data_IF_170208958752
#
_entry.id   IF_170208958752
#
_cell.length_a   1.000
_cell.length_b   1.000
_cell.length_c   1.000
_cell.angle_alpha   90.00
_cell.angle_beta   90.00
_cell.angle_gamma   90.00
#
_symmetry.space_group_name_H-M   'P 1'
#
loop_
_entity.id
_entity.type
_entity.pdbx_description
1 polymer ?
#
# COMPACT_ATOMS: atom_id res chain seq x y z
N UNK A 1 -1.42 77.24 5.62
CA UNK A 1 -1.07 77.08 3.89
C UNK A 1 -0.13 76.73 3.66
N UNK A 2 -0.25 75.21 2.34
CA UNK A 2 0.76 74.72 1.71
C UNK A 2 1.02 73.30 2.12
N UNK A 3 0.06 72.73 1.49
CA UNK A 3 0.11 70.93 1.38
C UNK A 3 1.68 70.60 1.29
N UNK A 4 2.25 69.49 1.81
CA UNK A 4 3.34 68.68 1.34
C UNK A 4 2.12 67.16 1.20
N UNK A 5 2.16 66.68 -0.13
CA UNK A 5 1.80 65.75 -0.50
C UNK A 5 2.78 64.52 0.20
N UNK A 6 2.12 63.50 0.87
CA UNK A 6 2.41 62.09 0.70
C UNK A 6 2.35 61.52 -1.07
N UNK A 7 3.59 60.93 -0.87
CA UNK A 7 3.37 60.32 -2.19
C UNK A 7 3.66 59.01 -1.77
N UNK A 8 2.85 58.52 -1.02
CA UNK A 8 2.79 56.49 -0.71
C UNK A 8 3.28 56.33 -2.31
N UNK A 9 4.08 56.05 -2.54
CA UNK A 9 4.41 54.40 -4.13
C UNK A 9 3.79 53.54 -3.65
N UNK A 10 2.57 52.73 -3.70
CA UNK A 10 1.91 51.81 -3.37
C UNK A 10 2.16 51.22 -4.79
N UNK A 11 3.35 50.49 -4.58
CA UNK A 11 3.70 49.58 -5.77
C UNK A 11 2.25 48.84 -5.94
N UNK A 12 1.29 48.49 -6.59
CA UNK A 12 1.20 47.78 -6.62
C UNK A 12 1.47 46.48 -7.79
N UNK A 13 2.19 45.69 -6.96
CA UNK A 13 2.73 44.48 -7.42
C UNK A 13 1.65 43.58 -7.80
N UNK A 14 0.93 42.88 -9.08
CA UNK A 14 0.29 42.49 -9.39
C UNK A 14 0.38 41.12 -8.32
N UNK A 15 -1.08 41.15 -7.72
CA UNK A 15 -1.00 39.25 -6.70
C UNK A 15 -0.71 38.55 -7.82
N UNK A 16 -0.10 37.83 -8.29
CA UNK A 16 -0.05 36.31 -8.55
C UNK A 16 -1.96 36.06 -8.35
N UNK A 17 -2.80 35.53 -9.77
CA UNK A 17 -3.97 35.37 -9.57
C UNK A 17 -3.94 33.90 -9.50
N UNK A 18 -3.21 33.80 -8.11
CA UNK A 18 -3.22 32.45 -7.52
C UNK A 18 -4.91 32.35 -6.50
N UNK A 19 -5.64 31.18 -6.74
CA UNK A 19 -6.82 31.16 -5.78
C UNK A 19 -8.03 31.39 -6.67
N UNK A 20 -8.17 31.18 -8.16
CA UNK A 20 -9.56 30.46 -8.79
C UNK A 20 -9.84 29.59 -7.72
N UNK A 21 -10.74 29.48 -6.98
CA UNK A 21 -10.96 28.26 -6.09
C UNK A 21 -10.75 26.95 -6.84
N UNK A 22 -9.56 26.11 -6.98
CA UNK A 22 -9.18 25.13 -7.86
C UNK A 22 -10.25 24.26 -6.77
N UNK A 23 -11.06 23.75 -7.29
CA UNK A 23 -11.79 22.21 -6.76
C UNK A 23 -11.25 21.41 -6.55
N UNK A 24 -10.00 21.13 -5.55
CA UNK A 24 -9.31 19.83 -5.18
C UNK A 24 -10.24 18.56 -5.46
N UNK A 25 -9.38 17.78 -5.46
CA UNK A 25 -9.95 16.47 -5.93
C UNK A 25 -10.79 15.73 -4.52
N UNK A 26 -11.90 15.32 -5.05
CA UNK A 26 -12.69 14.63 -4.16
C UNK A 26 -12.65 13.14 -3.83
N UNK A 27 -12.79 12.73 -2.40
CA UNK A 27 -12.68 11.00 -1.61
C UNK A 27 -13.21 10.26 -2.79
N UNK A 28 -14.52 10.10 -3.11
CA UNK A 28 -14.56 9.68 -4.23
C UNK A 28 -13.63 9.14 -5.10
N UNK A 29 -12.57 9.78 -5.41
CA UNK A 29 -11.33 9.36 -6.80
C UNK A 29 -10.18 8.33 -6.19
N UNK A 30 -10.36 8.34 -4.56
CA UNK A 30 -9.83 7.53 -3.83
C UNK A 30 -9.32 5.70 -4.40
N UNK A 31 -8.34 5.36 -4.95
CA UNK A 31 -8.20 4.12 -5.20
C UNK A 31 -7.33 3.23 -4.64
N UNK A 32 -8.09 3.01 -2.86
CA UNK A 32 -7.05 2.22 -2.60
C UNK A 32 -6.53 0.69 -3.32
N UNK A 33 -5.52 0.44 -2.30
CA UNK A 33 -4.92 -0.89 -2.50
C UNK A 33 -5.60 -2.12 -2.36
N UNK A 34 -5.71 -3.17 -3.26
CA UNK A 34 -6.67 -4.08 -3.29
C UNK A 34 -6.68 -4.93 -2.12
N UNK A 35 -7.41 -5.20 -1.60
CA UNK A 35 -8.17 -5.96 -0.15
C UNK A 35 -8.18 -4.85 1.24
N UNK A 36 -7.86 -3.93 0.59
CA UNK A 36 -7.65 -2.37 2.07
C UNK A 36 -9.12 -1.94 1.83
N UNK A 37 -9.81 -1.42 2.91
CA UNK A 37 -11.25 -0.82 3.40
C UNK A 37 -10.65 0.78 3.93
N UNK A 38 -11.44 1.81 2.54
CA UNK A 38 -10.71 3.21 3.75
C UNK A 38 -11.28 3.34 5.41
N UNK A 39 -10.64 3.71 6.24
CA UNK A 39 -11.46 3.93 7.16
C UNK A 39 -11.25 5.28 7.92
N UNK A 40 -10.51 6.54 7.53
CA UNK A 40 -10.13 8.00 7.76
C UNK A 40 -9.49 8.53 6.42
N UNK A 41 -9.80 9.61 6.19
CA UNK A 41 -9.34 10.46 5.48
C UNK A 41 -8.91 11.71 5.56
N UNK A 42 -7.89 12.00 5.39
CA UNK A 42 -7.90 13.57 5.38
C UNK A 42 -7.81 14.75 4.72
N UNK A 43 -8.33 15.97 4.54
CA UNK A 43 -8.66 16.75 3.39
C UNK A 43 -7.65 16.23 2.44
N UNK A 44 -8.00 17.41 1.05
CA UNK A 44 -7.13 17.14 -0.09
C UNK A 44 -6.15 18.34 -0.01
N UNK A 45 -4.57 18.43 -0.67
CA UNK A 45 -3.68 19.52 -0.11
C UNK A 45 -3.22 19.29 -1.50
N UNK A 46 -3.22 20.51 -2.21
CA UNK A 46 -2.73 21.46 -3.24
C UNK A 46 -1.09 21.06 -2.49
N UNK A 47 -0.09 20.35 -4.07
CA UNK A 47 1.27 20.60 -3.72
C UNK A 47 1.50 21.70 -4.56
N UNK A 48 2.45 22.34 -4.07
CA UNK A 48 3.50 23.90 -4.79
C UNK A 48 3.42 23.66 -6.55
N UNK A 49 3.18 24.55 -7.16
CA UNK A 49 3.08 24.43 -8.76
C UNK A 49 4.38 24.99 -8.74
N UNK A 50 5.69 24.27 -10.19
CA UNK A 50 6.95 24.76 -10.73
C UNK A 50 6.61 25.86 -11.30
N UNK A 51 7.59 26.74 -10.98
CA UNK A 51 8.16 27.86 -11.67
C UNK A 51 9.19 28.00 -12.81
N UNK A 52 8.47 28.87 -13.48
CA UNK A 52 9.61 28.92 -14.28
C UNK A 52 10.88 29.47 -14.48
N UNK A 53 11.82 29.87 -15.30
CA UNK A 53 12.16 31.16 -14.96
C UNK A 53 12.35 32.42 -15.18
N UNK A 54 11.31 32.54 -14.89
CA UNK A 54 10.38 34.04 -15.09
C UNK A 54 9.35 34.17 -14.14
N UNK A 55 9.35 33.10 -13.33
CA UNK A 55 7.90 33.29 -12.41
C UNK A 55 6.85 32.93 -12.47
N UNK A 56 6.24 32.51 -13.51
CA UNK A 56 5.67 31.95 -14.02
C UNK A 56 5.20 30.72 -13.77
N UNK A 57 4.13 30.25 -13.52
CA UNK A 57 3.68 28.84 -13.13
C UNK A 57 3.37 27.92 -14.28
N UNK A 58 4.20 26.96 -14.68
CA UNK A 58 4.13 26.03 -15.34
C UNK A 58 3.71 24.47 -15.09
N UNK A 59 3.15 23.78 -16.00
CA UNK A 59 3.07 22.17 -15.67
C UNK A 59 1.33 21.94 -15.03
N UNK A 60 1.07 21.21 -15.00
CA UNK A 60 0.13 20.41 -14.70
C UNK A 60 -0.22 21.06 -12.79
N UNK A 61 -1.27 20.66 -12.38
CA UNK A 61 -1.85 21.08 -10.63
C UNK A 61 -1.73 19.70 -10.07
N UNK A 62 -0.69 19.47 -9.02
CA UNK A 62 -0.48 17.75 -7.99
C UNK A 62 -1.57 18.14 -7.00
N UNK A 63 -2.35 17.40 -6.69
CA UNK A 63 -2.85 17.35 -5.02
C UNK A 63 -2.85 16.30 -5.00
N UNK A 64 -2.39 15.93 -3.28
CA UNK A 64 -2.23 14.91 -2.43
C UNK A 64 -3.37 14.40 -1.96
N UNK A 65 -4.06 12.78 -1.23
CA UNK A 65 -5.31 13.07 -0.34
C UNK A 65 -4.31 11.21 0.50
N UNK A 66 -4.34 12.05 1.84
CA UNK A 66 -3.55 10.48 2.98
C UNK A 66 -5.05 10.65 3.09
N UNK A 67 -4.83 9.17 3.84
CA UNK A 67 -5.93 8.10 4.36
C UNK A 67 -5.13 6.89 4.88
N UNK A 68 -5.88 6.21 6.22
CA UNK A 68 -5.97 5.41 6.77
C UNK A 68 -6.85 4.40 6.22
N UNK A 69 -6.61 3.13 5.98
CA UNK A 69 -6.93 1.78 5.18
C UNK A 69 -6.67 0.61 6.25
N UNK A 70 -8.08 -0.36 6.84
CA UNK A 70 -7.83 -1.42 7.41
C UNK A 70 -7.38 -2.48 5.70
N UNK A 71 -6.40 -3.35 5.95
CA UNK A 71 -5.98 -4.40 4.60
C UNK A 71 -5.90 -5.63 5.00
N UNK A 72 -6.40 -6.33 4.48
CA UNK A 72 -5.80 -7.79 4.39
C UNK A 72 -5.89 -8.22 2.97
N UNK A 73 -4.72 -9.37 3.19
CA UNK A 73 -4.46 -9.95 1.61
C UNK A 73 -5.20 -10.24 0.69
N UNK A 74 -5.04 -9.58 -0.22
CA UNK A 74 -5.94 -9.56 -1.53
C UNK A 74 -5.88 -11.01 -2.39
N UNK A 75 -7.04 -11.63 -1.73
CA UNK A 75 -7.17 -13.01 -1.88
C UNK A 75 -8.81 -13.04 -2.09
N UNK A 76 -9.07 -13.92 -2.91
CA UNK A 76 -10.63 -14.36 -2.76
C UNK A 76 -10.86 -15.23 -1.67
N UNK A 77 -11.69 -14.98 -0.67
CA UNK A 77 -12.12 -15.70 0.35
C UNK A 77 -11.68 -15.51 1.92
N UNK A 78 -11.53 -14.47 2.37
CA UNK A 78 -10.72 -14.36 3.30
C UNK A 78 -10.51 -15.32 4.53
N UNK A 79 -9.86 -16.11 5.02
CA UNK A 79 -9.75 -16.35 6.67
C UNK A 79 -10.12 -16.03 7.47
N UNK A 80 -11.35 -16.53 8.22
CA UNK A 80 -12.00 -16.00 9.58
C UNK A 80 -10.30 -15.71 10.46
N UNK A 81 -9.24 -16.00 10.34
CA UNK A 81 -8.17 -16.25 11.64
C UNK A 81 -7.17 -14.79 10.68
N UNK A 82 -7.61 -14.62 10.04
CA UNK A 82 -7.20 -13.50 9.10
C UNK A 82 -6.86 -11.97 9.42
N UNK A 83 -5.57 -11.58 10.24
CA UNK A 83 -5.24 -10.42 11.10
C UNK A 83 -5.28 -9.43 9.90
N UNK A 84 -6.01 -8.18 10.02
CA UNK A 84 -5.72 -6.68 9.18
C UNK A 84 -4.89 -5.61 9.60
N UNK A 85 -4.10 -5.19 9.03
CA UNK A 85 -2.71 -4.54 8.77
C UNK A 85 -3.75 -2.71 8.52
N UNK A 86 -3.05 -2.46 9.40
CA UNK A 86 -3.45 -0.58 9.61
C UNK A 86 -2.41 -0.08 8.95
N UNK A 87 -2.44 0.85 7.67
CA UNK A 87 -1.41 1.33 6.58
C UNK A 87 -2.00 2.64 6.38
N UNK A 88 -1.25 3.71 6.54
CA UNK A 88 -1.30 4.93 6.02
C UNK A 88 -1.04 4.81 4.29
N UNK A 89 -1.62 5.78 3.50
CA UNK A 89 -1.23 6.01 2.24
C UNK A 89 -1.52 7.49 1.74
N UNK A 90 -0.29 7.54 0.98
CA UNK A 90 -0.79 9.10 0.40
C UNK A 90 -1.39 8.34 -1.37
N UNK A 91 -2.43 9.27 -1.85
CA UNK A 91 -2.60 9.18 -3.31
C UNK A 91 -2.23 10.45 -4.03
N UNK A 92 -1.46 10.48 -4.78
CA UNK A 92 -1.41 11.70 -5.57
C UNK A 92 -2.38 11.86 -6.60
N UNK A 93 -3.04 13.54 -7.32
CA UNK A 93 -3.44 13.37 -7.91
C UNK A 93 -3.04 14.64 -9.31
N UNK A 94 -3.31 14.29 -10.32
CA UNK A 94 -2.09 15.26 -11.05
C UNK A 94 -3.70 15.66 -12.36
N UNK A 95 -4.40 16.98 -12.38
CA UNK A 95 -4.76 17.76 -13.25
C UNK A 95 -4.00 17.81 -14.71
N UNK A 96 -4.76 17.18 -15.50
CA UNK A 96 -4.40 17.59 -17.37
C UNK A 96 -5.20 19.00 -17.38
N UNK A 97 -4.58 19.77 -18.09
CA UNK A 97 -4.65 21.07 -18.58
C UNK A 97 -5.41 20.19 -20.01
N UNK A 98 -6.85 20.78 -19.63
CA UNK A 98 -8.01 21.14 -20.66
C UNK A 98 -7.22 21.69 -22.24
N UNK A 99 -7.95 21.29 -23.32
CA UNK A 99 -7.26 22.21 -24.88
C UNK A 99 -7.53 23.33 -24.58
N UNK A 100 -8.58 23.95 -23.93
CA UNK A 100 -9.01 25.30 -23.61
C UNK A 100 -8.64 26.00 -22.66
N UNK A 101 -7.46 25.56 -21.98
CA UNK A 101 -7.07 26.21 -20.66
C UNK A 101 -7.67 26.23 -19.26
N UNK A 102 -9.08 25.28 -19.20
CA UNK A 102 -10.07 25.60 -18.07
C UNK A 102 -9.31 24.27 -17.09
N UNK A 103 -9.90 24.27 -15.59
CA UNK A 103 -9.46 22.90 -15.09
C UNK A 103 -10.25 21.73 -15.78
N UNK A 104 -9.22 20.26 -16.01
CA UNK A 104 -9.84 19.29 -16.52
C UNK A 104 -9.55 18.45 -15.04
N UNK A 105 -10.30 16.98 -15.70
CA UNK A 105 -10.23 15.76 -14.81
C UNK A 105 -8.76 15.95 -13.97
N UNK A 106 -9.07 14.97 -12.76
CA UNK A 106 -8.38 14.45 -12.10
C UNK A 106 -7.46 13.27 -12.38
N UNK A 107 -6.18 12.97 -12.60
CA UNK A 107 -5.59 11.86 -12.99
C UNK A 107 -5.37 11.03 -11.73
N UNK A 108 -5.99 10.04 -11.62
CA UNK A 108 -5.03 9.33 -10.16
C UNK A 108 -4.30 8.69 -10.50
N UNK A 109 -3.39 8.33 -9.43
CA UNK A 109 -1.99 7.92 -9.67
C UNK A 109 -2.04 6.82 -8.43
N UNK A 110 -1.70 6.07 -8.49
CA UNK A 110 -1.55 4.82 -7.60
C UNK A 110 -1.61 5.44 -5.99
N UNK A 111 -2.07 4.77 -5.28
CA UNK A 111 -1.48 4.86 -3.76
C UNK A 111 -0.72 4.18 -3.22
N UNK A 112 0.59 5.47 -2.52
CA UNK A 112 1.76 4.55 -1.82
C UNK A 112 1.41 4.73 -0.32
N UNK A 113 2.33 3.63 0.48
CA UNK A 113 2.10 3.72 2.10
C UNK A 113 3.07 4.68 2.30
N UNK A 114 2.64 5.78 3.13
CA UNK A 114 3.41 6.84 3.63
C UNK A 114 4.48 6.66 4.19
N UNK A 115 5.66 6.76 3.71
CA UNK A 115 6.93 6.59 4.37
C UNK A 115 7.28 8.01 5.03
N UNK A 116 7.30 7.98 6.38
CA UNK A 116 7.84 8.69 7.69
C UNK A 116 9.07 8.90 7.41
N UNK A 117 9.90 10.37 6.61
CA UNK A 117 11.07 10.58 6.19
C UNK A 117 12.14 10.32 7.76
N UNK A 118 11.33 10.67 8.82
CA UNK A 118 12.41 10.79 9.69
C UNK A 118 12.10 9.60 10.96
N UNK A 119 11.69 8.62 10.80
CA UNK A 119 12.14 7.37 10.95
C UNK A 119 13.03 6.91 10.09
N UNK A 120 14.25 6.34 11.30
CA UNK A 120 15.47 5.58 10.59
C UNK A 120 15.27 4.11 10.14
N UNK A 121 15.91 4.30 8.73
CA UNK A 121 15.73 3.28 7.84
C UNK A 121 16.86 1.85 8.82
N UNK A 122 16.25 1.05 8.67
CA UNK A 122 16.72 -0.20 8.91
C UNK A 122 16.40 -1.47 8.51
N UNK A 123 17.65 -2.43 8.35
CA UNK A 123 17.48 -3.43 7.90
C UNK A 123 16.30 -4.22 8.43
N UNK A 124 15.79 -5.11 8.09
CA UNK A 124 14.66 -6.11 8.22
C UNK A 124 14.53 -7.21 7.49
N UNK A 125 14.71 -8.71 8.13
CA UNK A 125 14.89 -9.96 7.42
C UNK A 125 13.18 -9.96 7.07
N UNK A 126 13.28 -11.47 6.09
CA UNK A 126 11.70 -11.46 5.32
C UNK A 126 11.74 -12.79 5.68
N UNK A 127 12.33 -13.79 6.12
CA UNK A 127 12.15 -14.90 7.24
C UNK A 127 11.64 -14.49 8.62
N UNK A 128 11.79 -13.34 9.68
CA UNK A 128 11.22 -12.92 10.57
C UNK A 128 10.55 -12.08 10.40
N UNK A 129 10.89 -10.63 10.82
CA UNK A 129 9.82 -9.94 10.99
C UNK A 129 9.05 -9.06 9.99
N UNK A 130 9.37 -9.11 8.77
CA UNK A 130 8.30 -9.56 7.85
C UNK A 130 7.89 -10.16 6.96
N UNK A 131 7.93 -11.48 7.56
CA UNK A 131 7.16 -13.11 7.30
C UNK A 131 5.86 -12.58 6.94
N UNK A 132 5.10 -11.75 7.59
CA UNK A 132 3.78 -11.47 7.88
C UNK A 132 3.18 -11.92 8.63
N UNK A 133 1.85 -11.65 9.18
CA UNK A 133 0.93 -11.93 10.33
C UNK A 133 0.46 -13.37 9.84
N UNK A 134 -0.24 -12.88 8.66
CA UNK A 134 -1.06 -14.38 8.06
C UNK A 134 -0.41 -15.39 7.68
N UNK A 135 0.87 -15.10 6.99
CA UNK A 135 1.62 -15.90 6.32
C UNK A 135 2.31 -16.54 7.97
N UNK A 136 2.70 -15.89 8.92
CA UNK A 136 3.20 -16.95 9.90
C UNK A 136 2.36 -18.25 10.34
N UNK A 137 1.00 -17.49 11.02
CA UNK A 137 -0.55 -17.95 11.15
C UNK A 137 -0.44 -19.47 10.44
N UNK A 138 -0.56 -19.15 8.97
CA UNK A 138 -0.58 -20.32 8.12
C UNK A 138 0.53 -21.26 8.41
N UNK A 139 2.14 -20.99 8.52
CA UNK A 139 2.90 -21.63 8.79
C UNK A 139 2.94 -22.84 9.98
N UNK A 140 2.43 -22.06 11.31
CA UNK A 140 2.17 -22.47 12.72
C UNK A 140 0.90 -23.84 12.09
N UNK A 141 -0.03 -23.39 11.59
CA UNK A 141 -1.11 -23.84 10.79
C UNK A 141 -0.37 -25.43 10.76
N UNK A 142 0.34 -25.21 9.28
CA UNK A 142 0.83 -26.50 8.85
C UNK A 142 1.64 -26.82 9.92
N UNK A 143 2.62 -26.71 10.27
CA UNK A 143 3.20 -27.24 11.32
C UNK A 143 2.51 -27.81 12.39
N UNK A 144 1.40 -27.71 12.98
CA UNK A 144 0.91 -28.35 14.01
C UNK A 144 -0.04 -29.22 13.34
N UNK A 145 -0.95 -29.34 12.61
CA UNK A 145 -2.04 -29.59 11.95
C UNK A 145 -1.68 -30.56 10.63
N UNK A 146 -1.41 -30.14 9.38
CA UNK A 146 -1.31 -30.38 8.26
C UNK A 146 -0.34 -31.75 8.36
N UNK A 147 1.13 -31.11 8.96
CA UNK A 147 1.91 -32.25 8.54
C UNK A 147 1.71 -33.10 9.52
N UNK A 148 1.66 -33.70 10.67
CA UNK A 148 1.40 -34.90 11.58
C UNK A 148 0.20 -35.40 10.26
N UNK A 149 -0.61 -34.87 9.99
CA UNK A 149 -1.79 -35.67 9.43
C UNK A 149 -1.45 -36.28 8.19
N UNK A 150 -0.43 -35.64 7.34
CA UNK A 150 0.09 -35.97 6.38
C UNK A 150 0.99 -37.09 6.33
N UNK A 151 1.97 -36.84 7.56
CA UNK A 151 2.53 -38.23 8.07
C UNK A 151 1.88 -39.27 7.69
N UNK A 152 0.94 -39.15 8.73
CA UNK A 152 0.07 -40.41 9.01
C UNK A 152 -0.94 -41.44 7.78
N UNK A 153 -0.75 -40.43 6.80
CA UNK A 153 -1.59 -40.68 5.56
C UNK A 153 -0.47 -41.19 4.52
N UNK A 154 0.47 -40.23 4.36
CA UNK A 154 1.99 -40.42 2.93
C UNK A 154 2.88 -39.72 3.96
N UNK A 155 3.82 -40.78 3.91
CA UNK A 155 4.84 -40.06 4.74
C UNK A 155 5.78 -39.32 3.33
N UNK A 156 5.84 -40.04 2.61
CA UNK A 156 6.12 -39.13 1.37
C UNK A 156 5.76 -37.95 0.96
N UNK A 157 4.77 -37.59 0.76
CA UNK A 157 4.07 -36.28 0.44
C UNK A 157 4.46 -35.35 1.86
N UNK A 158 4.49 -35.77 2.87
CA UNK A 158 4.75 -35.27 4.58
C UNK A 158 6.23 -34.37 4.10
N UNK A 159 7.07 -35.38 3.39
CA UNK A 159 8.28 -34.93 3.44
C UNK A 159 8.44 -33.92 2.25
N UNK A 160 7.55 -33.84 1.33
CA UNK A 160 7.40 -32.69 0.37
C UNK A 160 7.35 -31.62 0.89
N UNK A 161 6.47 -31.82 1.31
CA UNK A 161 5.19 -30.42 1.75
C UNK A 161 6.40 -29.87 2.68
N UNK A 162 6.88 -30.70 4.02
CA UNK A 162 7.78 -30.19 4.67
C UNK A 162 9.24 -29.82 4.61
N UNK A 163 9.89 -29.69 3.16
CA UNK A 163 10.88 -29.51 2.64
C UNK A 163 10.09 -27.62 2.23
N UNK A 164 9.22 -27.76 1.23
CA UNK A 164 8.73 -26.59 0.83
C UNK A 164 8.36 -25.55 1.79
N UNK A 165 7.83 -25.73 3.19
CA UNK A 165 7.51 -25.59 4.38
C UNK A 165 8.61 -24.87 4.80
N UNK A 166 10.00 -25.66 4.85
CA UNK A 166 11.45 -24.99 5.40
C UNK A 166 12.19 -24.19 4.48
N UNK A 167 11.84 -24.21 3.20
CA UNK A 167 12.47 -23.42 2.00
C UNK A 167 11.54 -21.96 2.65
N UNK A 168 10.21 -22.16 3.13
CA UNK A 168 10.12 -20.62 2.94
C UNK A 168 10.24 -20.10 4.13
N UNK A 169 10.35 -20.66 5.32
CA UNK A 169 10.67 -20.14 6.65
C UNK A 169 12.36 -19.67 6.53
N UNK A 170 13.18 -20.52 6.07
CA UNK A 170 14.88 -20.03 5.16
C UNK A 170 14.81 -18.82 4.54
N UNK A 171 13.80 -18.11 3.79
CA UNK A 171 13.82 -17.08 2.72
C UNK A 171 14.22 -15.66 3.47
N UNK A 172 15.83 -15.94 3.69
CA UNK A 172 16.41 -14.86 3.78
C UNK A 172 17.10 -13.50 3.22
N UNK A 173 15.88 -13.09 2.49
CA UNK A 173 16.03 -11.88 1.77
C UNK A 173 16.14 -10.40 3.39
N UNK A 174 16.79 -9.68 2.88
CA UNK A 174 16.92 -8.64 3.94
C UNK A 174 16.22 -7.03 3.00
N UNK A 175 15.32 -6.31 3.30
CA UNK A 175 15.28 -4.63 2.96
C UNK A 175 15.50 -4.43 3.98
N UNK A 176 15.86 -2.60 3.80
CA UNK A 176 15.34 -1.80 4.39
C UNK A 176 13.73 -1.05 4.27
N UNK A 177 13.48 -0.77 5.43
CA UNK A 177 12.10 -0.26 6.01
C UNK A 177 12.49 1.20 6.99
N UNK A 178 11.52 2.03 6.73
CA UNK A 178 11.24 3.30 7.27
C UNK A 178 9.89 3.27 8.26
N UNK A 179 10.49 2.96 9.47
CA UNK A 179 8.72 2.96 10.19
C UNK A 179 8.22 1.72 10.49
N UNK A 180 7.34 1.92 11.12
CA UNK A 180 5.93 0.40 10.98
C UNK A 180 5.30 0.51 10.26
N UNK A 181 5.01 1.47 9.46
CA UNK A 181 3.91 1.87 8.15
C UNK A 181 4.22 1.13 6.97
N UNK A 182 5.80 1.89 6.66
CA UNK A 182 6.25 0.72 5.26
C UNK A 182 6.31 -1.09 5.85
N UNK A 183 6.98 -1.61 7.31
CA UNK A 183 6.83 -2.58 7.74
C UNK A 183 5.90 -3.14 7.49
N UNK A 184 4.57 -2.74 7.83
CA UNK A 184 2.93 -3.43 7.41
C UNK A 184 2.73 -3.29 5.92
N UNK A 185 3.05 -2.52 5.44
CA UNK A 185 2.68 -3.03 3.92
C UNK A 185 3.36 -4.14 3.27
N UNK A 186 5.28 -4.41 3.64
CA UNK A 186 5.63 -4.70 3.40
C UNK A 186 4.95 -6.54 3.62
N UNK A 187 4.79 -6.35 4.60
CA UNK A 187 4.01 -7.84 5.80
C UNK A 187 2.54 -8.12 5.22
N UNK A 188 1.70 -7.31 4.33
CA UNK A 188 0.81 -7.48 3.81
C UNK A 188 1.03 -7.99 2.15
N UNK A 189 2.12 -7.38 1.57
CA UNK A 189 2.71 -7.55 0.68
C UNK A 189 2.86 -9.07 0.12
N UNK A 190 4.09 -9.58 1.58
CA UNK A 190 4.13 -10.84 1.82
C UNK A 190 3.25 -12.33 2.18
N UNK A 191 3.13 -11.49 2.64
CA UNK A 191 1.33 -12.21 3.10
C UNK A 191 0.09 -12.72 2.12
N UNK A 192 0.21 -11.91 0.75
CA UNK A 192 -0.45 -12.58 -0.32
C UNK A 192 0.11 -13.37 -1.01
N UNK A 193 1.77 -13.15 -1.36
CA UNK A 193 2.53 -14.40 -1.96
C UNK A 193 2.32 -15.47 -1.71
N UNK A 194 2.68 -15.36 0.09
CA UNK A 194 2.61 -16.95 0.65
C UNK A 194 1.50 -17.51 1.06
N UNK A 195 0.08 -16.92 1.18
CA UNK A 195 -1.03 -17.46 0.70
C UNK A 195 -1.78 -17.61 -0.60
N UNK A 196 -1.25 -16.98 -1.60
CA UNK A 196 -1.64 -17.03 -3.06
C UNK A 196 -1.19 -18.40 -2.81
N UNK A 197 0.26 -18.53 -3.46
CA UNK A 197 1.27 -19.84 -3.60
C UNK A 197 0.66 -21.35 -2.23
N UNK A 198 0.21 -21.29 -1.44
CA UNK A 198 -0.52 -22.03 -0.62
C UNK A 198 -1.33 -22.36 -1.31
N UNK A 199 -2.47 -21.85 -1.30
CA UNK A 199 -4.02 -22.05 -2.34
C UNK A 199 -4.00 -22.30 -3.52
N UNK A 200 -2.54 -22.46 -4.19
CA UNK A 200 -2.08 -23.13 -5.58
C UNK A 200 -1.60 -24.34 -4.69
N UNK A 201 -1.61 -24.80 -4.30
CA UNK A 201 -0.82 -26.31 -3.60
C UNK A 201 -2.28 -26.60 -3.30
N UNK A 202 -3.18 -26.40 -2.69
CA UNK A 202 -4.19 -27.05 -2.13
C UNK A 202 -5.36 -27.02 -4.13
N UNK A 203 -5.40 -26.38 -4.49
CA UNK A 203 -5.93 -26.13 -5.50
C UNK A 203 -5.14 -26.87 -6.98
N UNK A 204 -4.33 -27.15 -7.00
CA UNK A 204 -3.88 -28.13 -8.18
C UNK A 204 -4.03 -29.18 -8.40
N UNK A 205 -5.26 -29.12 -9.49
CA UNK A 205 -6.77 -29.96 -9.31
C UNK A 205 -6.10 -31.81 -9.98
N UNK A 206 -5.92 -32.88 -9.34
CA UNK A 206 -6.05 -33.96 -10.00
C UNK A 206 -4.26 -34.35 -9.65
N UNK A 207 -3.54 -33.66 -8.34
CA UNK A 207 -2.64 -33.88 -8.02
C UNK A 207 -2.67 -34.64 -6.49
N UNK A 208 -1.78 -35.91 -6.68
CA UNK A 208 -2.07 -36.45 -4.80
C UNK A 208 -1.80 -35.53 -4.12
N UNK A 209 -1.21 -34.72 -4.07
CA UNK A 209 -0.87 -33.21 -3.32
C UNK A 209 -2.01 -32.43 -2.89
N UNK A 210 -2.68 -31.85 -3.69
CA UNK A 210 -3.75 -31.37 -3.62
C UNK A 210 -4.75 -32.20 -2.77
N UNK A 211 -4.71 -33.51 -3.56
CA UNK A 211 -6.30 -34.35 -3.01
C UNK A 211 -5.81 -34.70 -1.34
N UNK A 212 -4.83 -34.77 -0.69
CA UNK A 212 -3.88 -35.07 0.45
C UNK A 212 -3.81 -33.44 1.28
N UNK A 213 -3.93 -32.42 1.18
CA UNK A 213 -3.53 -31.63 1.62
C UNK A 213 -5.46 -31.12 1.67
N UNK A 214 -6.00 -31.38 0.74
CA UNK A 214 -7.81 -30.89 0.54
C UNK A 214 -8.14 -32.01 2.34
N UNK A 215 -7.75 -33.24 2.07
CA UNK A 215 -7.77 -34.31 3.00
C UNK A 215 -7.71 -33.83 4.58
N UNK A 216 -6.63 -33.22 4.65
CA UNK A 216 -5.92 -32.68 6.22
C UNK A 216 -5.91 -31.62 6.36
N UNK A 217 -6.85 -30.66 5.25
CA UNK A 217 -7.24 -29.34 5.56
C UNK A 217 -7.24 -28.77 7.15
N UNK A 218 -6.90 -27.95 7.45
CA UNK A 218 -7.02 -27.13 8.75
C UNK A 218 -7.92 -25.79 8.37
N UNK A 219 -8.92 -25.47 8.75
CA UNK A 219 -10.15 -24.37 8.82
C UNK A 219 -9.52 -23.22 9.71
#
# INVERSE_FOLDING_TARGET
>A
MASGVLVLLASCSPQPVDDLEVILPDVSLLRPYPGCKVESVSPAVALPRELDGNGAYYGSRHAIIRFEAVCLPNLSDPSPWWQPYRISFEQSFRMQPDRAGVAGDWLVVDAQPVVDPDQPSRAVSGATEARGNNCAALLDRIESGLLPCLRAKSPALAALVQKDFQNFREDRFTFNVRGDNELNFRRLSRDKDCLSRWRQLQHAPGTALGMALNSCAVD
#
